data_IF_764030844769
#
_entry.id   IF_764030844769
#
_cell.length_a   1.000
_cell.length_b   1.000
_cell.length_c   1.000
_cell.angle_alpha   90.00
_cell.angle_beta   90.00
_cell.angle_gamma   90.00
#
_symmetry.space_group_name_H-M   'P 1'
#
loop_
_entity.id
_entity.type
_entity.pdbx_description
1 polymer ?
#
# COMPACT_ATOMS: atom_id res chain seq x y z
N UNK A 1 -31.34 23.63 -7.77
CA UNK A 1 -29.93 23.24 -8.06
C UNK A 1 -29.80 22.30 -9.03
N UNK A 2 -29.76 22.26 -10.24
CA UNK A 2 -29.14 21.56 -11.14
C UNK A 2 -27.62 21.00 -10.87
N UNK A 3 -27.49 19.55 -10.23
CA UNK A 3 -26.32 19.25 -10.47
C UNK A 3 -26.22 18.88 -11.66
N UNK A 4 -24.91 19.41 -12.25
CA UNK A 4 -24.52 19.15 -13.65
C UNK A 4 -23.90 17.79 -14.27
N UNK A 5 -25.01 17.12 -14.57
CA UNK A 5 -24.92 15.90 -14.63
C UNK A 5 -23.75 15.47 -15.92
N UNK A 6 -23.61 16.26 -16.33
CA UNK A 6 -22.45 15.79 -17.36
C UNK A 6 -21.02 16.27 -17.14
N UNK A 7 -20.73 17.16 -16.05
CA UNK A 7 -19.43 16.39 -15.13
C UNK A 7 -18.72 15.39 -14.89
N UNK A 8 -19.62 14.10 -14.93
CA UNK A 8 -19.36 12.87 -14.46
C UNK A 8 -19.19 12.01 -15.62
N UNK A 9 -19.15 12.01 -16.77
CA UNK A 9 -19.02 11.62 -17.77
C UNK A 9 -18.06 11.83 -18.42
N UNK A 10 -17.39 12.86 -18.29
CA UNK A 10 -16.10 13.34 -18.89
C UNK A 10 -14.53 13.19 -18.09
N UNK A 11 -14.87 12.44 -16.97
CA UNK A 11 -13.60 12.32 -16.18
C UNK A 11 -12.75 11.55 -16.93
N UNK A 12 -11.03 12.52 -16.99
CA UNK A 12 -10.25 11.37 -17.19
C UNK A 12 -9.73 10.83 -16.23
N UNK A 13 -9.81 9.34 -17.17
CA UNK A 13 -9.62 7.91 -16.70
C UNK A 13 -7.95 7.92 -17.49
N UNK A 14 -6.90 7.43 -15.46
CA UNK A 14 -6.00 7.21 -16.43
C UNK A 14 -6.08 5.98 -17.38
N UNK A 15 -4.98 5.96 -18.28
CA UNK A 15 -5.50 5.26 -19.73
C UNK A 15 -4.16 3.91 -19.59
N UNK A 16 -3.30 4.38 -19.14
CA UNK A 16 -2.06 3.68 -18.69
C UNK A 16 -1.66 3.88 -17.39
N UNK A 17 -0.81 2.17 -16.35
CA UNK A 17 -0.13 2.05 -15.24
C UNK A 17 1.11 1.69 -15.63
N UNK A 18 2.07 2.48 -15.52
CA UNK A 18 3.32 1.65 -15.84
C UNK A 18 4.01 1.42 -14.14
N UNK A 19 4.68 0.25 -14.67
CA UNK A 19 5.60 -0.27 -13.36
C UNK A 19 6.48 -0.39 -13.33
N UNK A 20 7.36 0.29 -12.76
CA UNK A 20 9.32 0.50 -12.73
C UNK A 20 9.65 -0.16 -11.61
N UNK A 21 10.37 -1.22 -11.44
CA UNK A 21 11.43 -2.07 -10.62
C UNK A 21 11.65 -0.92 -10.04
N UNK A 22 12.33 -0.92 -8.60
CA UNK A 22 13.70 -0.47 -7.97
C UNK A 22 14.79 -0.81 -7.99
N UNK A 23 15.54 -0.26 -7.29
CA UNK A 23 16.83 -1.41 -7.02
C UNK A 23 16.92 -2.46 -6.28
N UNK A 24 15.86 -2.65 -5.62
CA UNK A 24 15.79 -4.22 -5.57
C UNK A 24 14.15 -4.58 -6.56
N UNK A 25 13.94 -5.16 -6.95
CA UNK A 25 12.86 -5.78 -7.63
C UNK A 25 12.18 -6.56 -7.16
N UNK A 26 12.38 -7.23 -5.83
CA UNK A 26 11.77 -7.91 -5.28
C UNK A 26 11.00 -7.21 -3.48
N UNK A 27 11.58 -5.99 -3.35
CA UNK A 27 11.07 -5.75 -2.63
C UNK A 27 10.52 -3.69 -2.89
N UNK A 28 10.95 -3.20 -3.99
CA UNK A 28 10.40 -2.10 -4.18
C UNK A 28 9.78 -1.56 -5.82
N UNK A 29 8.94 -1.10 -6.04
CA UNK A 29 8.71 -0.69 -7.09
C UNK A 29 7.49 0.58 -7.32
N UNK A 30 8.17 1.24 -8.21
CA UNK A 30 7.93 2.60 -8.39
C UNK A 30 6.18 2.30 -9.37
N UNK A 31 5.09 3.13 -9.09
CA UNK A 31 3.99 3.12 -9.91
C UNK A 31 3.36 4.31 -10.37
N UNK A 32 3.21 4.27 -11.56
CA UNK A 32 3.07 5.97 -12.66
C UNK A 32 1.42 5.17 -13.05
N UNK A 33 0.51 6.13 -13.06
CA UNK A 33 -0.74 6.56 -13.09
C UNK A 33 -0.55 7.79 -13.99
N UNK A 34 -1.15 7.67 -14.85
CA UNK A 34 -1.27 9.21 -15.49
C UNK A 34 -2.42 8.64 -16.89
N UNK A 35 -3.04 9.82 -17.63
CA UNK A 35 -3.52 11.13 -16.90
C UNK A 35 -4.32 10.96 -15.92
N UNK A 36 -4.14 11.63 -14.75
CA UNK A 36 -5.23 12.24 -13.90
C UNK A 36 -6.19 13.46 -13.62
N UNK A 37 -7.01 13.60 -13.00
CA UNK A 37 -7.42 15.29 -13.61
C UNK A 37 -6.65 15.93 -12.18
N UNK A 38 -6.66 17.53 -12.23
CA UNK A 38 -6.08 18.03 -11.42
C UNK A 38 -6.75 17.61 -9.86
N UNK A 39 -6.02 17.45 -9.13
CA UNK A 39 -6.67 17.15 -7.42
C UNK A 39 -6.52 15.68 -7.43
N UNK A 40 -7.11 14.54 -8.13
CA UNK A 40 -7.19 13.38 -8.22
C UNK A 40 -5.56 12.58 -7.75
N UNK A 41 -5.02 13.01 -8.00
CA UNK A 41 -3.39 12.48 -7.68
C UNK A 41 -3.40 12.36 -6.39
N UNK A 42 -3.68 13.55 -5.49
CA UNK A 42 -4.04 13.78 -3.89
C UNK A 42 -4.71 12.65 -3.24
N UNK A 43 -6.00 12.42 -3.89
CA UNK A 43 -7.01 11.78 -3.78
C UNK A 43 -6.29 10.53 -3.47
N UNK A 44 -6.48 9.83 -4.65
CA UNK A 44 -6.11 8.40 -4.91
C UNK A 44 -5.00 8.21 -4.10
N UNK A 45 -3.60 8.82 -4.27
CA UNK A 45 -2.70 8.81 -3.46
C UNK A 45 -2.47 8.55 -2.30
N UNK A 46 -3.31 9.57 -1.44
CA UNK A 46 -3.68 9.54 -0.13
C UNK A 46 -4.56 8.37 0.28
N UNK A 47 -5.84 7.96 -0.38
CA UNK A 47 -6.14 6.60 -0.31
C UNK A 47 -5.37 5.45 -0.67
N UNK A 48 -4.67 4.95 -1.07
CA UNK A 48 -3.59 3.92 -1.49
C UNK A 48 -2.83 4.14 -0.15
N UNK A 49 -2.05 4.72 -0.15
CA UNK A 49 -1.06 4.92 1.13
C UNK A 49 -1.49 4.78 2.59
N UNK A 50 -2.88 5.01 2.80
CA UNK A 50 -3.23 4.53 3.78
C UNK A 50 -3.61 3.31 3.61
N UNK A 51 -4.26 2.34 2.74
CA UNK A 51 -4.29 1.09 2.83
C UNK A 51 -3.29 0.13 2.24
N UNK A 52 -2.14 0.50 1.77
CA UNK A 52 -1.16 0.03 1.73
C UNK A 52 -0.86 0.01 2.95
N UNK A 53 -0.80 0.68 4.06
CA UNK A 53 0.31 0.88 5.49
C UNK A 53 -0.58 0.31 5.83
N UNK A 54 -1.90 -0.21 6.33
CA UNK A 54 -2.83 -0.09 7.34
C UNK A 54 -3.73 -1.48 6.63
N UNK A 55 -3.98 -1.56 5.88
CA UNK A 55 -5.11 -3.01 5.38
C UNK A 55 -4.48 -4.09 4.14
N UNK A 56 -2.49 -4.14 3.98
CA UNK A 56 -2.40 -5.37 3.59
C UNK A 56 -2.25 -6.40 4.48
N UNK A 57 -2.91 -7.95 4.27
CA UNK A 57 -2.63 -9.07 4.86
C UNK A 57 -1.28 -9.15 3.92
N UNK A 58 -0.65 -9.49 5.56
CA UNK A 58 0.68 -10.32 5.28
C UNK A 58 0.52 -11.65 6.56
N UNK A 59 1.66 -12.11 6.85
CA UNK A 59 1.97 -13.08 7.91
C UNK A 59 3.12 -12.45 8.46
N UNK A 60 2.95 -12.76 9.88
CA UNK A 60 3.76 -12.52 10.96
C UNK A 60 4.26 -13.65 12.25
N UNK A 61 5.38 -13.59 12.70
CA UNK A 61 5.33 -14.67 13.64
C UNK A 61 4.93 -13.35 14.66
N UNK A 62 3.83 -14.37 15.36
CA UNK A 62 2.87 -13.48 16.80
C UNK A 62 3.82 -13.56 17.93
N UNK A 63 3.84 -15.23 17.99
CA UNK A 63 4.78 -15.34 19.18
C UNK A 63 5.31 -16.93 18.93
N UNK A 64 6.30 -17.10 19.95
CA UNK A 64 7.21 -18.36 19.89
C UNK A 64 7.36 -19.20 21.53
N UNK A 65 7.38 -20.14 21.17
CA UNK A 65 7.53 -20.95 22.45
C UNK A 65 8.55 -22.00 22.83
N UNK A 66 9.34 -21.60 23.68
CA UNK A 66 11.04 -22.44 23.71
C UNK A 66 10.78 -23.22 25.09
N UNK A 67 11.30 -24.85 24.69
CA UNK A 67 11.06 -25.36 25.82
C UNK A 67 12.38 -25.57 26.80
N UNK A 68 11.48 -24.82 27.98
CA UNK A 68 12.13 -24.84 29.30
C UNK A 68 12.93 -23.34 29.56
N UNK A 69 12.23 -22.85 28.81
CA UNK A 69 12.37 -21.62 29.01
C UNK A 69 11.14 -20.44 29.42
N UNK A 70 10.99 -20.32 30.72
CA UNK A 70 9.80 -19.57 31.14
C UNK A 70 9.83 -18.49 30.81
N UNK A 71 10.26 -17.09 30.46
CA UNK A 71 10.60 -15.58 30.30
C UNK A 71 11.75 -15.53 29.10
N UNK A 72 10.87 -14.21 28.22
CA UNK A 72 11.80 -13.55 27.48
C UNK A 72 13.46 -13.19 28.17
N UNK A 73 13.66 -12.95 29.09
CA UNK A 73 14.39 -12.62 29.48
C UNK A 73 15.44 -13.45 30.27
N UNK A 74 14.95 -15.27 30.16
CA UNK A 74 15.97 -16.18 31.07
C UNK A 74 16.96 -16.08 29.75
N UNK A 75 18.11 -16.53 30.73
CA UNK A 75 19.02 -17.54 29.49
C UNK A 75 18.62 -18.72 29.33
N UNK A 76 19.58 -19.71 28.12
CA UNK A 76 19.90 -20.55 27.32
C UNK A 76 21.44 -21.04 27.43
N UNK A 77 21.83 -21.90 28.51
CA UNK A 77 22.72 -22.64 27.92
C UNK A 77 22.96 -22.61 26.60
N UNK A 78 24.48 -22.39 25.81
CA UNK A 78 24.32 -23.09 24.44
C UNK A 78 25.38 -24.45 24.39
#
# INVERSE_FOLDING_TARGET
>A
MQVNQKNWQELIRPSKIDIQSGKDKRRVATVVAEPLERGFGTTLGNALRRILLSSLQGAAVTSVHIDGVLHEFSSIAG
#
